data_IF_361699254657
#
_entry.id   IF_361699254657
#
_cell.length_a   1.000
_cell.length_b   1.000
_cell.length_c   1.000
_cell.angle_alpha   90.00
_cell.angle_beta   90.00
_cell.angle_gamma   90.00
#
_symmetry.space_group_name_H-M   'P 1'
#
loop_
_entity.id
_entity.type
_entity.pdbx_description
1 polymer ?
#
# COMPACT_ATOMS: atom_id res chain seq x y z
N UNK A 1 -17.10 8.54 -19.71
CA UNK A 1 -15.74 8.76 -19.37
C UNK A 1 -15.57 8.23 -18.06
N UNK A 2 -15.07 6.90 -18.49
CA UNK A 2 -14.75 5.89 -17.40
C UNK A 2 -13.56 6.50 -15.93
N UNK A 3 -13.82 5.67 -14.78
CA UNK A 3 -12.71 6.19 -13.96
C UNK A 3 -11.27 6.05 -14.37
N UNK A 4 -11.36 4.77 -15.21
CA UNK A 4 -10.09 4.94 -15.52
C UNK A 4 -9.31 5.56 -17.24
N UNK A 5 -10.35 6.01 -17.47
CA UNK A 5 -10.33 7.33 -18.77
C UNK A 5 -10.04 8.58 -18.28
N UNK A 6 -10.49 9.03 -17.07
CA UNK A 6 -9.96 10.22 -16.33
C UNK A 6 -8.14 10.14 -15.59
N UNK A 7 -7.75 8.86 -14.91
CA UNK A 7 -6.97 9.03 -14.67
C UNK A 7 -5.58 8.58 -15.37
N UNK A 8 -5.83 8.32 -16.33
CA UNK A 8 -4.49 7.65 -17.24
C UNK A 8 -4.20 5.91 -16.63
N UNK A 9 -3.32 5.28 -17.48
CA UNK A 9 -3.40 4.07 -17.40
C UNK A 9 -2.68 3.83 -16.31
N UNK A 10 -1.45 4.21 -16.15
CA UNK A 10 -0.69 3.98 -14.69
C UNK A 10 -0.92 4.21 -13.55
N UNK A 11 -1.68 5.65 -13.62
CA UNK A 11 -2.22 6.34 -12.19
C UNK A 11 -3.49 5.29 -11.62
N UNK A 12 -4.49 4.90 -12.86
CA UNK A 12 -5.23 3.84 -12.26
C UNK A 12 -4.43 2.53 -11.43
N UNK A 13 -4.04 2.52 -12.30
CA UNK A 13 -3.03 1.12 -12.19
C UNK A 13 -2.36 0.80 -10.51
N UNK A 14 -2.18 1.87 -10.49
CA UNK A 14 -1.28 2.58 -8.50
C UNK A 14 -2.61 2.67 -7.93
N UNK A 15 -3.82 3.44 -8.33
CA UNK A 15 -4.79 3.85 -7.45
C UNK A 15 -5.29 2.02 -7.05
N UNK A 16 -5.61 1.48 -8.02
CA UNK A 16 -6.24 0.00 -8.24
C UNK A 16 -5.33 -0.91 -7.26
N UNK A 17 -3.95 -0.59 -7.53
CA UNK A 17 -2.81 -1.42 -6.65
C UNK A 17 -2.74 -1.05 -5.10
N UNK A 18 -3.13 0.35 -4.76
CA UNK A 18 -3.02 0.52 -3.51
C UNK A 18 -4.36 0.23 -2.61
N UNK A 19 -5.45 0.00 -3.06
CA UNK A 19 -6.38 -0.19 -2.42
C UNK A 19 -6.93 -1.94 -2.75
N UNK A 20 -6.00 -2.61 -3.03
CA UNK A 20 -6.19 -3.88 -3.15
C UNK A 20 -5.26 -4.13 -2.12
N UNK A 21 -3.60 -3.89 -2.10
CA UNK A 21 -3.09 -4.16 -1.18
C UNK A 21 -3.41 -3.36 0.59
N UNK A 22 -4.14 -2.76 0.34
CA UNK A 22 -5.11 -2.33 1.51
C UNK A 22 -5.92 -3.41 1.95
N UNK A 23 -6.69 -4.00 1.01
CA UNK A 23 -7.47 -4.76 1.58
C UNK A 23 -7.26 -6.16 2.07
N UNK A 24 -6.23 -6.58 1.23
CA UNK A 24 -5.35 -7.81 1.69
C UNK A 24 -4.56 -7.60 2.87
N UNK A 25 -4.05 -6.47 3.44
CA UNK A 25 -3.59 -6.10 4.67
C UNK A 25 -4.46 -6.05 5.34
N UNK A 26 -5.98 -5.66 5.52
CA UNK A 26 -7.00 -5.45 6.41
C UNK A 26 -7.13 -6.68 6.94
N UNK A 27 -7.46 -7.87 5.72
CA UNK A 27 -7.72 -9.06 6.01
C UNK A 27 -6.76 -10.17 6.76
N UNK A 28 -5.60 -10.19 6.74
CA UNK A 28 -4.21 -10.21 7.42
C UNK A 28 -4.30 -9.55 8.63
N UNK A 29 -4.59 -8.40 8.75
CA UNK A 29 -4.60 -7.93 10.38
C UNK A 29 -5.87 -8.76 11.30
N UNK A 30 -6.80 -8.65 10.64
CA UNK A 30 -8.04 -9.21 11.05
C UNK A 30 -7.91 -10.94 11.69
N UNK A 31 -7.14 -11.50 11.11
CA UNK A 31 -6.75 -13.01 10.44
C UNK A 31 -5.48 -12.95 11.95
N UNK A 32 -4.44 -12.09 12.57
CA UNK A 32 -3.58 -11.93 12.87
C UNK A 32 -2.55 -12.46 12.20
N UNK A 33 -2.42 -12.35 11.19
CA UNK A 33 -1.29 -12.90 10.05
C UNK A 33 -0.16 -12.06 10.34
N UNK A 34 -0.89 -10.74 10.31
CA UNK A 34 0.24 -8.92 10.24
C UNK A 34 -0.13 -8.78 11.97
N UNK A 35 0.40 -8.32 12.75
CA UNK A 35 0.48 -8.26 13.97
C UNK A 35 1.33 -7.62 14.67
N UNK A 36 2.37 -6.94 13.95
CA UNK A 36 3.47 -6.10 14.09
C UNK A 36 3.32 -5.17 13.19
N UNK A 37 3.60 -3.87 13.78
CA UNK A 37 3.65 -2.43 12.68
C UNK A 37 4.38 -2.42 11.88
N UNK A 38 5.79 -2.69 12.77
CA UNK A 38 6.92 -3.13 11.20
C UNK A 38 6.80 -4.02 10.23
N UNK A 39 6.38 -5.22 10.74
CA UNK A 39 5.87 -6.05 9.20
C UNK A 39 5.21 -5.63 8.28
N UNK A 40 3.89 -5.26 9.02
CA UNK A 40 2.41 -4.13 8.10
C UNK A 40 3.83 -3.48 7.43
N UNK A 41 4.80 -2.21 7.89
CA UNK A 41 5.06 -0.96 7.01
C UNK A 41 6.05 -1.94 6.05
N UNK A 42 7.24 -2.88 6.41
CA UNK A 42 8.21 -4.01 5.06
C UNK A 42 7.23 -4.57 4.19
N UNK A 43 5.99 -5.12 4.52
CA UNK A 43 5.16 -5.83 3.89
C UNK A 43 4.55 -4.73 2.96
N UNK A 44 4.28 -3.63 3.23
CA UNK A 44 3.71 -2.36 1.80
C UNK A 44 5.13 -2.18 1.37
N UNK A 45 5.82 -2.15 2.06
CA UNK A 45 7.19 -1.49 1.10
C UNK A 45 7.99 -1.76 0.25
N UNK A 46 7.91 -3.81 0.14
CA UNK A 46 8.22 -4.90 -0.40
C UNK A 46 7.10 -4.95 -1.50
N UNK A 47 6.20 -4.78 -1.23
CA UNK A 47 5.06 -5.37 -2.61
C UNK A 47 4.85 -3.92 -3.26
N UNK A 48 4.58 -2.99 -2.82
CA UNK A 48 5.10 -1.24 -3.75
C UNK A 48 6.55 -1.23 -4.16
N UNK A 49 7.34 -1.78 -4.13
CA UNK A 49 8.25 -1.91 -4.91
C UNK A 49 8.25 -2.78 -5.93
N UNK A 50 8.11 -4.11 -5.87
CA UNK A 50 7.82 -5.12 -6.64
C UNK A 50 6.65 -4.35 -7.84
N UNK A 51 5.45 -4.15 -7.68
CA UNK A 51 4.75 -3.22 -8.52
C UNK A 51 5.10 -2.04 -9.24
N UNK A 52 5.96 -1.33 -8.75
CA UNK A 52 6.80 0.10 -9.32
C UNK A 52 7.65 -0.63 -10.10
N UNK A 53 8.76 -1.20 -9.95
CA UNK A 53 9.39 -2.47 -10.59
C UNK A 53 8.78 -2.76 -11.92
N UNK A 54 7.81 -3.50 -12.03
CA UNK A 54 6.81 -4.25 -12.93
C UNK A 54 6.56 -2.59 -13.64
N UNK A 55 6.23 -1.20 -13.54
CA UNK A 55 5.93 -0.69 -14.70
C UNK A 55 7.06 -0.03 -15.45
N UNK A 56 7.13 0.24 -16.65
CA UNK A 56 7.84 0.81 -17.76
C UNK A 56 8.21 2.51 -17.26
N UNK A 57 8.84 2.97 -15.90
CA UNK A 57 8.77 4.02 -15.95
C UNK A 57 9.81 4.92 -15.48
N UNK A 58 10.16 6.26 -15.59
CA UNK A 58 11.25 6.78 -15.43
C UNK A 58 10.89 6.78 -13.31
N UNK A 59 12.91 7.08 -13.22
CA UNK A 59 13.14 6.90 -11.63
C UNK A 59 12.32 7.84 -11.06
N UNK A 60 12.41 9.21 -11.44
CA UNK A 60 11.95 10.02 -11.07
C UNK A 60 10.66 9.47 -10.34
N UNK A 61 9.45 9.39 -11.53
CA UNK A 61 8.22 9.10 -11.45
C UNK A 61 8.13 7.66 -10.94
N UNK A 62 8.45 6.84 -10.91
CA UNK A 62 8.58 5.50 -10.23
C UNK A 62 8.54 5.81 -8.56
N UNK A 63 9.78 6.55 -8.09
CA UNK A 63 9.92 7.18 -6.68
C UNK A 63 8.32 7.56 -6.29
N UNK A 64 8.35 8.79 -7.27
CA UNK A 64 6.80 8.95 -7.07
C UNK A 64 5.87 8.23 -6.35
N UNK A 65 5.48 7.30 -7.40
CA UNK A 65 4.25 6.70 -7.07
C UNK A 65 4.96 5.70 -6.25
N UNK A 66 5.70 5.22 -6.04
CA UNK A 66 6.26 4.06 -5.16
C UNK A 66 5.42 4.96 -3.59
N UNK A 67 5.91 5.98 -3.69
CA UNK A 67 5.55 7.14 -2.13
C UNK A 67 4.28 6.77 -1.77
N UNK A 68 3.36 7.54 -3.02
CA UNK A 68 1.91 7.62 -2.89
C UNK A 68 1.40 6.26 -2.36
N UNK A 69 1.52 5.28 -3.11
CA UNK A 69 1.12 3.61 -2.95
C UNK A 69 1.04 3.48 -1.34
N UNK A 70 2.75 3.63 -0.70
CA UNK A 70 2.79 3.37 0.68
C UNK A 70 2.16 4.39 1.56
N UNK A 71 2.17 5.72 0.97
CA UNK A 71 1.53 6.67 1.50
C UNK A 71 -0.44 6.43 1.69
N UNK A 72 -0.32 6.32 1.10
CA UNK A 72 -2.28 5.89 1.04
C UNK A 72 -2.82 4.59 1.40
N UNK A 73 -2.06 3.55 1.43
CA UNK A 73 -1.94 2.35 2.44
C UNK A 73 -2.20 2.38 3.37
N UNK A 74 -0.54 3.01 3.97
CA UNK A 74 -0.54 3.00 5.56
C UNK A 74 -2.02 4.28 6.53
N UNK A 75 -2.07 5.21 5.45
CA UNK A 75 -3.17 6.19 5.62
C UNK A 75 -4.30 5.59 6.07
N UNK A 76 -4.55 4.43 4.81
CA UNK A 76 -6.05 3.37 5.52
C UNK A 76 -6.23 2.36 6.17
N UNK A 77 -5.01 2.42 6.79
CA UNK A 77 -4.75 1.02 7.38
C UNK A 77 -4.89 1.67 9.03
N UNK A 78 -4.34 2.79 8.90
CA UNK A 78 -3.90 3.85 10.50
C UNK A 78 -5.65 2.97 10.94
N UNK A 79 -6.48 3.53 10.62
CA UNK A 79 -7.82 3.00 12.05
C UNK A 79 -8.27 1.61 12.39
N UNK A 80 -7.43 0.68 11.14
CA UNK A 80 -7.67 -0.72 11.90
C UNK A 80 -6.71 -1.07 12.30
N UNK A 81 -5.35 -0.72 12.31
CA UNK A 81 -4.07 -1.34 13.05
C UNK A 81 -4.60 -0.83 14.74
N UNK A 82 -5.60 0.44 14.50
CA UNK A 82 -5.52 0.74 16.09
C UNK A 82 -6.87 0.07 16.88
N UNK A 83 -7.64 -0.36 15.93
CA UNK A 83 -8.87 -1.11 16.67
C UNK A 83 -8.15 -2.70 16.68
N UNK A 84 -7.16 -3.35 16.15
CA UNK A 84 -6.80 -4.64 16.34
C UNK A 84 -5.07 -4.93 16.69
N UNK A 85 -5.57 -3.89 17.93
CA UNK A 85 -3.80 -3.86 18.95
C UNK A 85 -2.84 -3.85 18.32
N UNK A 86 -2.38 -3.66 17.13
CA UNK A 86 -1.56 -4.30 16.60
C UNK A 86 -0.41 -3.71 17.23
N UNK A 87 1.07 -4.53 17.78
CA UNK A 87 2.32 -4.21 18.49
C UNK A 87 3.01 -3.43 17.55
N UNK A 88 4.03 -2.80 18.40
CA UNK A 88 4.88 -2.20 18.13
C UNK A 88 5.82 -1.86 18.79
N UNK A 89 7.57 -2.04 17.88
CA UNK A 89 8.61 -2.62 18.94
C UNK A 89 8.62 -0.75 19.24
N UNK A 90 8.85 -0.79 21.21
CA UNK A 90 9.17 0.44 21.68
C UNK A 90 10.58 0.72 21.38
N UNK A 91 11.06 1.45 20.91
CA UNK A 91 12.36 1.78 20.55
C UNK A 91 13.14 2.88 21.56
#
# INVERSE_FOLDING_TARGET
MTVAEFYGGVEYSVTQFAIQLTNEIKEKIVKRDLFYKEQITHYIECHALRFIQSLTLSPAVSAVMKKEIIHHVLFKLKPVMNRHVVFQVIK
#
